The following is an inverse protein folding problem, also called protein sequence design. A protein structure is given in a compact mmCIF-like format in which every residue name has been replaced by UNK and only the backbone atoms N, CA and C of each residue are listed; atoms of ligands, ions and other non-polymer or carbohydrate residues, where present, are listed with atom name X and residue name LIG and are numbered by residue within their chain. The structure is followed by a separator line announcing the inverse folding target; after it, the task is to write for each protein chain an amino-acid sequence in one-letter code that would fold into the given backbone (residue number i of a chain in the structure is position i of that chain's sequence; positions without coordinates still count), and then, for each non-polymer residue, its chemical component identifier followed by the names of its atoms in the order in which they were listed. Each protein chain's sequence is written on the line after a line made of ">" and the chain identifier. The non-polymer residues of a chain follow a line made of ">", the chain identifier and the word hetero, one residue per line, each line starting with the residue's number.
data_IF_847148603012
#
_entry.id   IF_847148603012
#
_cell.length_a   1.000
_cell.length_b   1.000
_cell.length_c   1.000
_cell.angle_alpha   90.00
_cell.angle_beta   90.00
_cell.angle_gamma   90.00
#
_symmetry.space_group_name_H-M   'P 1'
#
loop_
_entity.id
_entity.type
_entity.pdbx_description
1 polymer ?
#
# COMPACT_ATOMS: atom_id res chain seq x y z
N UNK A 1 42.70 -60.28 38.26
CA UNK A 1 41.35 -60.22 37.07
C UNK A 1 41.65 -59.37 36.10
N UNK A 2 41.85 -60.19 35.08
CA UNK A 2 42.14 -59.55 33.74
C UNK A 2 40.72 -58.99 32.89
N UNK A 3 39.95 -57.75 32.45
CA UNK A 3 38.95 -58.12 31.48
C UNK A 3 39.83 -58.03 29.68
N UNK A 4 39.10 -59.10 29.37
CA UNK A 4 39.46 -59.32 28.16
C UNK A 4 38.66 -58.28 27.51
N UNK A 5 38.87 -57.23 26.79
CA UNK A 5 37.75 -56.28 25.47
C UNK A 5 37.59 -56.96 24.38
N UNK A 6 36.59 -57.50 24.14
CA UNK A 6 36.31 -58.15 22.33
C UNK A 6 36.33 -56.65 22.04
N UNK A 7 36.87 -57.16 20.35
CA UNK A 7 36.36 -55.86 20.02
C UNK A 7 35.27 -56.15 18.57
N UNK A 8 34.25 -54.94 18.79
CA UNK A 8 33.46 -55.07 18.29
C UNK A 8 33.44 -54.83 16.58
N UNK A 9 32.99 -56.09 16.10
CA UNK A 9 32.74 -55.91 14.67
C UNK A 9 31.88 -55.06 14.34
N UNK A 10 32.19 -53.91 13.17
CA UNK A 10 31.78 -52.74 12.70
C UNK A 10 31.09 -53.31 11.36
N UNK A 11 29.37 -53.66 11.35
CA UNK A 11 28.89 -53.50 10.14
C UNK A 11 28.85 -52.62 9.13
N UNK A 12 29.64 -53.00 8.14
CA UNK A 12 29.63 -51.54 6.98
C UNK A 12 27.88 -50.88 6.49
N UNK A 13 27.61 -50.05 7.06
CA UNK A 13 26.55 -49.87 6.49
C UNK A 13 26.67 -49.65 5.24
N UNK A 14 25.98 -49.65 4.22
CA UNK A 14 26.01 -49.98 2.96
C UNK A 14 26.18 -48.51 2.32
N UNK A 15 26.57 -47.77 2.08
CA UNK A 15 26.65 -46.21 1.43
C UNK A 15 25.43 -45.84 0.34
N UNK A 16 24.96 -46.82 -0.28
CA UNK A 16 23.92 -46.99 -1.51
C UNK A 16 22.52 -46.75 -0.35
N UNK A 17 22.61 -47.25 0.60
CA UNK A 17 21.43 -46.71 1.84
C UNK A 17 21.73 -45.64 1.94
N UNK A 18 22.55 -44.55 2.29
CA UNK A 18 23.18 -43.40 2.52
C UNK A 18 22.33 -42.45 1.65
N UNK A 19 23.12 -42.49 0.11
CA UNK A 19 22.73 -42.07 -0.62
C UNK A 19 21.19 -42.07 -1.19
N UNK A 20 20.44 -43.07 -0.78
CA UNK A 20 19.09 -43.18 -1.28
C UNK A 20 18.45 -42.49 -0.55
N UNK A 21 18.72 -42.62 0.57
CA UNK A 21 17.76 -41.38 2.14
C UNK A 21 18.04 -39.78 1.49
N UNK A 22 19.27 -39.76 1.43
CA UNK A 22 19.31 -37.64 0.30
C UNK A 22 18.74 -37.90 -0.34
N UNK A 23 18.24 -38.73 -1.88
CA UNK A 23 17.37 -38.40 -3.17
C UNK A 23 16.16 -37.87 -2.36
N UNK A 24 15.54 -39.14 -1.49
CA UNK A 24 14.27 -39.17 -1.25
C UNK A 24 13.86 -37.70 -0.52
N UNK A 25 14.33 -37.30 0.68
CA UNK A 25 14.49 -36.60 1.22
C UNK A 25 14.79 -34.97 0.12
N UNK A 26 15.35 -34.77 -0.57
CA UNK A 26 15.11 -33.93 -1.52
C UNK A 26 14.32 -33.82 -1.92
N UNK A 27 13.78 -34.89 -2.97
CA UNK A 27 12.70 -34.65 -3.42
C UNK A 27 11.26 -34.35 -2.54
N UNK A 28 11.05 -34.66 -1.95
CA UNK A 28 9.68 -34.29 -0.30
C UNK A 28 9.88 -32.59 -0.33
N UNK A 29 11.52 -32.14 -0.32
CA UNK A 29 11.57 -30.51 0.31
C UNK A 29 11.03 -29.65 -1.08
N UNK A 30 11.78 -30.28 -2.43
CA UNK A 30 11.69 -29.24 -3.60
C UNK A 30 9.80 -29.51 -4.46
N UNK A 31 9.12 -30.82 -3.70
CA UNK A 31 7.84 -30.88 -3.96
C UNK A 31 6.89 -29.57 -3.18
N UNK A 32 7.27 -30.02 -2.07
CA UNK A 32 6.71 -28.98 -1.67
C UNK A 32 6.86 -27.54 -2.03
N UNK A 33 7.47 -27.02 -2.11
CA UNK A 33 7.85 -25.75 -2.27
C UNK A 33 7.37 -25.64 -3.64
N UNK A 34 7.63 -26.47 -4.80
CA UNK A 34 6.67 -26.18 -6.05
C UNK A 34 5.11 -25.99 -5.75
N UNK A 35 4.90 -26.80 -5.15
CA UNK A 35 3.25 -26.98 -4.86
C UNK A 35 2.80 -25.71 -3.88
N UNK A 36 3.71 -25.07 -3.51
CA UNK A 36 3.44 -23.50 -2.50
C UNK A 36 3.47 -22.49 -3.27
N UNK A 37 4.16 -22.34 -4.51
CA UNK A 37 4.97 -21.30 -5.26
C UNK A 37 3.52 -21.61 -6.47
N UNK A 38 3.18 -22.79 -6.92
CA UNK A 38 1.84 -23.08 -7.95
C UNK A 38 0.86 -22.42 -7.42
N UNK A 39 0.49 -22.78 -6.48
CA UNK A 39 -0.79 -22.10 -5.51
C UNK A 39 -0.92 -20.53 -5.59
N UNK A 40 0.25 -19.45 -5.47
CA UNK A 40 0.69 -18.27 -5.61
C UNK A 40 0.46 -18.15 -7.01
N UNK A 41 0.85 -18.72 -7.92
CA UNK A 41 0.81 -18.38 -9.41
C UNK A 41 -0.73 -18.32 -10.08
N UNK A 42 -1.14 -19.49 -9.59
CA UNK A 42 -3.09 -19.39 -9.91
C UNK A 42 -3.48 -18.46 -9.48
N UNK A 43 -3.86 -18.17 -7.97
CA UNK A 43 -4.14 -16.75 -7.43
C UNK A 43 -4.19 -15.34 -8.35
N UNK A 44 -3.01 -15.00 -8.49
CA UNK A 44 -2.00 -14.00 -9.78
C UNK A 44 -3.47 -14.30 -11.53
N UNK A 45 -2.88 -15.06 -11.48
CA UNK A 45 -3.62 -15.07 -13.09
C UNK A 45 -5.00 -15.22 -13.25
N UNK A 46 -6.11 -15.62 -11.85
CA UNK A 46 -7.56 -15.27 -11.67
C UNK A 46 -7.67 -13.66 -11.47
N UNK A 47 -6.41 -12.94 -10.93
CA UNK A 47 -6.97 -11.89 -10.62
C UNK A 47 -6.44 -11.35 -12.15
N UNK A 48 -5.32 -11.65 -13.20
CA UNK A 48 -5.26 -11.15 -14.25
C UNK A 48 -6.21 -11.13 -15.26
N UNK A 49 -6.59 -12.54 -14.74
CA UNK A 49 -7.79 -12.77 -15.52
C UNK A 49 -9.39 -11.61 -15.52
N UNK A 50 -9.41 -11.47 -14.69
CA UNK A 50 -10.39 -10.73 -13.98
C UNK A 50 -10.28 -8.91 -14.20
N UNK A 51 -9.19 -8.64 -14.31
CA UNK A 51 -8.80 -7.43 -14.41
C UNK A 51 -9.28 -7.43 -15.96
N UNK A 52 -8.79 -8.11 -17.01
CA UNK A 52 -8.97 -8.17 -18.63
C UNK A 52 -9.95 -7.97 -18.84
N UNK A 53 -11.16 -8.98 -18.51
CA UNK A 53 -12.60 -9.06 -18.41
C UNK A 53 -13.11 -7.30 -18.20
N UNK A 54 -12.63 -6.74 -17.23
CA UNK A 54 -13.13 -5.79 -16.40
C UNK A 54 -12.98 -4.49 -17.18
N UNK A 55 -11.44 -4.54 -17.99
CA UNK A 55 -11.09 -4.24 -18.53
C UNK A 55 -11.99 -3.34 -20.22
N UNK A 56 -12.01 -5.13 -20.69
CA UNK A 56 -12.88 -5.40 -21.76
C UNK A 56 -14.65 -4.42 -21.84
N UNK A 57 -14.92 -4.96 -20.52
CA UNK A 57 -16.48 -4.55 -20.25
C UNK A 57 -16.47 -2.99 -20.38
N UNK A 58 -15.20 -2.56 -19.87
CA UNK A 58 -15.13 -0.88 -19.85
C UNK A 58 -15.44 -0.55 -21.55
N UNK A 59 -14.28 -0.97 -21.96
CA UNK A 59 -14.12 -0.53 -23.61
C UNK A 59 -15.50 -0.73 -24.54
N UNK A 60 -16.20 -1.68 -24.08
CA UNK A 60 -17.65 -2.43 -24.80
C UNK A 60 -18.66 -1.28 -24.23
N UNK A 61 -18.37 -0.74 -22.89
CA UNK A 61 -19.62 0.19 -22.98
C UNK A 61 -18.98 1.79 -23.25
N UNK A 62 -18.11 2.08 -23.01
CA UNK A 62 -17.25 3.05 -24.27
C UNK A 62 -17.78 3.52 -25.50
N UNK A 63 -17.57 2.06 -25.90
CA UNK A 63 -17.89 2.18 -27.42
C UNK A 63 -19.63 2.07 -28.04
N UNK A 64 -20.58 1.72 -26.70
CA UNK A 64 -22.00 1.81 -27.12
C UNK A 64 -22.03 3.11 -26.65
N UNK A 65 -21.51 4.02 -25.82
CA UNK A 65 -21.30 5.38 -25.65
C UNK A 65 -21.33 6.53 -26.75
N UNK A 66 -20.00 5.93 -27.54
CA UNK A 66 -19.73 6.82 -28.96
C UNK A 66 -21.01 6.75 -29.83
N UNK A 67 -21.85 5.63 -30.09
CA UNK A 67 -22.17 5.04 -31.12
C UNK A 67 -23.84 5.71 -30.92
N UNK A 68 -24.26 5.98 -29.63
CA UNK A 68 -25.86 6.79 -29.18
C UNK A 68 -24.97 8.39 -29.38
N UNK A 69 -24.35 9.09 -29.87
CA UNK A 69 -24.14 10.20 -30.03
C UNK A 69 -24.41 10.71 -31.75
N UNK A 70 -24.69 10.34 -32.79
CA UNK A 70 -24.36 10.41 -34.32
C UNK A 70 -25.75 10.75 -34.46
N UNK A 71 -26.86 10.66 -33.49
CA UNK A 71 -28.32 11.28 -34.48
C UNK A 71 -29.03 12.14 -33.23
N UNK A 72 -28.82 13.66 -33.17
CA UNK A 72 -30.05 14.42 -32.99
C UNK A 72 -28.81 15.47 -32.44
N UNK A 73 -28.73 16.96 -33.28
CA UNK A 73 -29.77 17.77 -33.85
C UNK A 73 -29.69 18.56 -35.05
N UNK A 74 -29.79 19.16 -35.29
CA UNK A 74 -29.48 20.58 -36.27
C UNK A 74 -31.08 20.91 -36.21
N UNK A 75 -30.79 22.37 -35.46
CA UNK A 75 -32.03 23.53 -35.10
C UNK A 75 -31.19 24.86 -34.81
N UNK A 76 -31.68 25.62 -35.40
CA UNK A 76 -30.70 26.83 -35.08
C UNK A 76 -31.25 27.81 -33.72
N UNK A 77 -29.80 27.79 -32.58
CA UNK A 77 -30.26 28.75 -31.83
C UNK A 77 -29.56 30.13 -31.70
N UNK A 78 -30.36 31.26 -31.41
CA UNK A 78 -30.34 32.50 -32.20
C UNK A 78 -28.79 32.76 -30.99
N UNK A 79 -28.18 33.70 -31.03
CA UNK A 79 -26.82 34.64 -30.38
C UNK A 79 -27.51 34.86 -29.40
N UNK A 80 -26.79 34.11 -28.00
CA UNK A 80 -26.64 34.50 -26.76
C UNK A 80 -25.02 34.68 -26.31
N UNK A 81 -24.38 36.11 -27.02
CA UNK A 81 -23.65 36.20 -26.15
C UNK A 81 -22.72 35.84 -24.21
N UNK A 82 -22.91 34.24 -24.35
CA UNK A 82 -22.31 34.02 -22.86
C UNK A 82 -20.94 33.41 -22.95
N UNK A 83 -20.59 34.24 -22.29
CA UNK A 83 -19.10 34.02 -21.89
C UNK A 83 -18.44 32.82 -21.60
N UNK A 84 -18.37 31.70 -22.21
CA UNK A 84 -17.63 30.46 -22.28
C UNK A 84 -16.54 30.74 -21.37
N UNK A 85 -16.29 30.90 -19.87
CA UNK A 85 -15.67 30.71 -19.12
C UNK A 85 -15.34 29.21 -19.07
N UNK A 86 -14.17 28.60 -18.73
CA UNK A 86 -14.54 27.45 -18.41
C UNK A 86 -14.81 27.16 -16.91
N UNK A 87 -16.03 26.45 -16.35
CA UNK A 87 -16.26 26.67 -14.65
C UNK A 87 -14.93 25.83 -14.14
N UNK A 88 -14.22 26.10 -13.70
CA UNK A 88 -13.39 25.64 -13.16
C UNK A 88 -13.23 24.83 -11.41
N UNK A 89 -13.00 23.45 -11.74
CA UNK A 89 -13.99 22.85 -10.83
C UNK A 89 -13.05 23.96 -9.21
N UNK A 90 -14.31 23.51 -8.42
CA UNK A 90 -14.08 24.49 -7.19
C UNK A 90 -13.30 23.23 -6.25
N UNK A 91 -11.73 23.38 -5.78
CA UNK A 91 -11.19 22.61 -5.26
C UNK A 91 -11.58 22.89 -3.67
N UNK A 92 -11.50 21.46 -2.93
CA UNK A 92 -11.95 20.99 -1.89
C UNK A 92 -10.68 20.85 -0.90
N UNK A 93 -10.60 22.28 -0.03
CA UNK A 93 -9.57 22.23 0.69
C UNK A 93 -9.77 21.38 2.33
N UNK A 94 -8.93 20.96 2.81
CA UNK A 94 -9.05 20.07 4.43
C UNK A 94 -7.47 20.93 4.79
N UNK A 95 -7.78 21.21 6.16
CA UNK A 95 -7.11 21.86 7.05
C UNK A 95 -7.70 21.77 8.57
N UNK A 96 -5.80 20.81 8.90
CA UNK A 96 -6.08 20.49 10.35
C UNK A 96 -5.26 21.50 11.17
N UNK A 97 -5.93 22.15 11.73
CA UNK A 97 -5.84 23.65 13.14
C UNK A 97 -5.29 22.72 13.94
N UNK A 98 -5.19 21.70 14.39
CA UNK A 98 -5.12 21.09 15.68
C UNK A 98 -3.11 20.92 15.31
N UNK A 99 -2.65 20.26 13.68
CA UNK A 99 -1.10 20.11 13.55
C UNK A 99 -0.71 21.45 12.86
N UNK A 100 -1.78 22.20 12.57
CA UNK A 100 -0.71 23.30 11.30
C UNK A 100 -0.79 22.77 9.80
N UNK A 101 -1.51 22.13 9.30
CA UNK A 101 -1.05 21.57 7.82
C UNK A 101 -2.76 21.69 6.82
N UNK A 102 -2.56 21.95 5.90
CA UNK A 102 -3.56 21.83 4.94
C UNK A 102 -3.54 21.34 3.73
N UNK A 103 -4.54 20.80 3.02
CA UNK A 103 -4.20 19.93 1.95
C UNK A 103 -5.35 20.18 0.50
N UNK A 104 -5.12 20.37 -0.44
CA UNK A 104 -6.74 20.50 -1.31
C UNK A 104 -6.76 19.07 -1.82
N UNK A 105 -7.77 18.86 -2.44
CA UNK A 105 -8.49 17.60 -2.85
C UNK A 105 -9.05 17.97 -4.18
N UNK A 106 -9.12 16.96 -5.32
CA UNK A 106 -9.82 17.21 -6.10
C UNK A 106 -11.46 17.29 -5.76
N UNK A 107 -12.19 17.59 -7.01
CA UNK A 107 -13.92 17.43 -6.84
C UNK A 107 -14.33 15.53 -6.54
N UNK A 108 -13.55 15.07 -7.70
CA UNK A 108 -13.39 13.63 -6.85
C UNK A 108 -13.39 12.82 -6.21
N UNK A 109 -12.55 13.84 -4.83
CA UNK A 109 -12.69 13.66 -3.30
C UNK A 109 -14.05 13.63 -2.79
N UNK A 110 -14.98 14.31 -3.10
CA UNK A 110 -16.04 14.73 -2.63
C UNK A 110 -16.64 13.91 -1.45
N UNK A 111 -17.13 13.61 -0.37
CA UNK A 111 -17.44 13.16 0.55
C UNK A 111 -16.55 12.14 1.05
N UNK A 112 -14.99 12.63 1.11
CA UNK A 112 -13.81 11.90 1.88
C UNK A 112 -14.10 11.75 3.40
N UNK A 113 -13.78 11.04 4.62
CA UNK A 113 -13.57 11.42 6.11
C UNK A 113 -12.45 11.21 6.22
N UNK A 114 -12.62 11.54 7.30
CA UNK A 114 -11.07 11.58 8.46
C UNK A 114 -11.18 10.37 9.43
N UNK A 115 -10.05 10.17 9.60
CA UNK A 115 -9.99 9.18 10.88
C UNK A 115 -8.56 9.39 11.01
N UNK A 116 -8.39 9.74 12.63
CA UNK A 116 -6.85 10.03 13.56
C UNK A 116 -6.70 8.83 14.73
N UNK A 117 -6.03 8.58 14.52
CA UNK A 117 -5.19 7.18 15.17
C UNK A 117 -3.72 7.34 15.55
N UNK A 118 -3.38 6.67 16.78
CA UNK A 118 -2.37 6.76 17.68
C UNK A 118 -1.74 5.33 17.83
N UNK A 119 -0.61 5.21 16.95
CA UNK A 119 -0.17 3.89 16.95
C UNK A 119 1.44 4.03 17.62
N UNK A 120 1.63 2.55 17.73
CA UNK A 120 3.47 2.51 17.92
C UNK A 120 4.48 1.41 16.99
N UNK A 121 4.83 2.84 16.63
CA UNK A 121 5.83 1.83 15.38
C UNK A 121 7.19 1.59 15.06
N UNK A 122 7.38 1.67 17.25
CA UNK A 122 8.31 0.62 17.34
C UNK A 122 8.58 -0.35 17.77
N UNK A 123 7.12 -0.90 18.01
CA UNK A 123 7.07 -2.02 18.98
C UNK A 123 7.73 -3.61 18.72
N UNK A 124 8.89 -3.13 19.08
CA UNK A 124 9.88 -4.45 18.78
C UNK A 124 11.09 -4.59 19.03
N UNK A 125 11.93 -5.26 18.51
CA UNK A 125 13.34 -5.20 18.15
C UNK A 125 13.62 -4.70 16.86
N UNK A 126 14.68 -4.09 17.31
CA UNK A 126 15.33 -3.75 15.97
C UNK A 126 15.91 -4.72 14.95
N UNK A 127 16.26 -4.15 13.86
CA UNK A 127 16.97 -5.33 12.95
C UNK A 127 18.19 -5.96 13.44
N UNK A 128 19.16 -5.23 14.76
CA UNK A 128 20.25 -4.79 14.69
C UNK A 128 19.67 -5.93 16.14
N UNK A 129 18.70 -5.94 16.51
CA UNK A 129 18.36 -6.97 17.95
C UNK A 129 18.08 -6.12 19.32
N UNK A 130 18.45 -4.21 18.87
CA UNK A 130 17.93 -3.96 20.13
C UNK A 130 16.79 -3.35 20.64
N UNK A 131 16.47 -3.25 21.93
CA UNK A 131 14.59 -2.44 22.03
C UNK A 131 14.85 -1.34 21.89
N UNK A 132 13.95 -1.16 21.18
CA UNK A 132 13.64 0.40 20.33
C UNK A 132 13.10 1.20 21.17
N UNK A 133 12.27 1.03 22.67
CA UNK A 133 11.54 1.64 23.35
C UNK A 133 10.36 1.63 22.50
N UNK A 134 9.03 2.68 22.97
CA UNK A 134 8.08 2.97 22.08
C UNK A 134 7.79 4.26 21.97
N UNK A 135 7.51 4.02 20.50
CA UNK A 135 7.12 5.61 20.09
C UNK A 135 6.26 5.79 19.30
N UNK A 136 5.11 6.35 19.97
CA UNK A 136 3.46 6.91 19.67
C UNK A 136 3.71 7.77 18.04
N UNK A 137 3.02 7.24 16.88
CA UNK A 137 3.02 8.20 16.13
C UNK A 137 1.43 8.47 16.29
N UNK A 138 1.38 9.83 15.72
CA UNK A 138 -0.44 10.21 15.40
C UNK A 138 -0.38 10.18 13.79
N UNK A 139 -1.36 9.70 13.29
CA UNK A 139 -1.77 9.54 12.06
C UNK A 139 -3.32 10.06 11.70
N UNK A 140 -3.39 11.01 10.70
CA UNK A 140 -4.44 11.31 10.13
C UNK A 140 -5.13 10.77 8.90
N UNK A 141 -5.94 9.65 8.62
CA UNK A 141 -6.06 9.32 8.16
C UNK A 141 -7.03 9.63 7.01
N UNK A 142 -7.46 9.37 5.48
CA UNK A 142 -8.40 9.97 4.46
C UNK A 142 -8.31 8.75 3.87
N UNK A 143 -9.88 8.86 3.93
CA UNK A 143 -10.75 7.60 2.96
C UNK A 143 -12.04 8.34 2.83
N UNK A 144 -12.72 6.52 2.13
CA UNK A 144 -14.35 6.86 2.26
C UNK A 144 -14.99 5.86 3.46
N UNK A 145 -15.99 5.68 3.42
CA UNK A 145 -16.94 4.80 4.07
C UNK A 145 -16.35 3.15 3.69
N UNK A 146 -16.35 3.19 2.51
CA UNK A 146 -15.75 1.72 2.18
C UNK A 146 -14.51 1.57 2.69
N UNK A 147 -13.44 2.26 2.88
CA UNK A 147 -12.08 2.14 3.13
C UNK A 147 -11.59 3.69 3.99
N UNK A 148 -11.57 3.85 5.55
CA UNK A 148 -11.15 4.72 5.94
C UNK A 148 -9.31 5.65 5.67
N UNK A 149 -9.13 4.73 5.37
CA UNK A 149 -7.51 4.90 5.53
C UNK A 149 -6.63 4.86 4.31
N UNK A 150 -7.24 5.29 3.36
CA UNK A 150 -6.37 4.75 1.65
C UNK A 150 -5.16 5.34 1.60
N UNK A 151 -4.73 6.47 2.70
CA UNK A 151 -3.54 7.16 2.76
C UNK A 151 -3.52 7.83 3.77
N UNK A 152 -2.45 8.37 4.46
CA UNK A 152 -2.92 9.30 5.97
C UNK A 152 -1.77 10.54 6.07
N UNK A 153 -1.47 11.24 6.95
CA UNK A 153 -0.46 12.22 7.13
C UNK A 153 -0.07 11.59 8.36
N UNK A 154 1.33 11.15 9.20
CA UNK A 154 1.66 10.83 9.91
C UNK A 154 2.67 12.15 11.10
N UNK A 155 2.39 12.88 11.84
CA UNK A 155 2.68 13.69 12.42
C UNK A 155 3.50 13.05 13.67
N UNK A 156 5.31 13.49 13.14
CA UNK A 156 6.10 13.23 14.60
C UNK A 156 6.18 14.55 15.00
N UNK A 157 6.80 14.36 16.03
CA UNK A 157 7.92 15.40 17.00
C UNK A 157 9.22 15.47 16.19
N UNK A 158 9.97 16.40 16.17
CA UNK A 158 11.28 15.93 15.70
C UNK A 158 12.28 15.01 16.24
N UNK A 159 11.99 14.81 17.96
CA UNK A 159 13.05 13.96 18.23
C UNK A 159 12.28 12.63 17.48
N UNK A 160 11.09 11.98 17.54
CA UNK A 160 10.53 10.82 17.00
C UNK A 160 10.43 10.62 15.67
N UNK A 161 10.89 11.23 15.02
CA UNK A 161 10.98 11.38 13.68
C UNK A 161 12.81 10.82 13.09
N UNK A 162 13.44 11.70 14.11
CA UNK A 162 14.92 11.26 14.00
C UNK A 162 15.25 9.84 14.32
N UNK A 163 14.53 9.62 15.61
CA UNK A 163 14.13 7.87 16.43
C UNK A 163 14.36 7.14 15.05
N UNK A 164 13.20 7.31 14.42
CA UNK A 164 12.20 6.51 13.50
C UNK A 164 13.42 6.29 12.50
N UNK A 165 13.67 7.61 11.86
CA UNK A 165 15.29 6.88 10.72
C UNK A 165 16.31 6.84 11.08
N UNK A 166 16.54 6.72 12.05
CA UNK A 166 18.14 5.97 12.27
C UNK A 166 17.73 4.34 12.48
N UNK A 167 16.48 3.44 12.49
CA UNK A 167 16.60 2.62 12.67
C UNK A 167 16.19 1.56 11.22
N UNK A 168 16.17 2.46 10.75
CA UNK A 168 15.86 2.01 8.98
C UNK A 168 14.62 1.09 8.98
N UNK A 169 13.81 0.92 9.39
CA UNK A 169 12.61 0.27 9.22
C UNK A 169 11.79 0.20 7.65
N UNK A 170 11.76 -0.77 7.66
CA UNK A 170 10.82 -1.37 6.09
C UNK A 170 9.96 -0.27 5.65
N UNK A 171 9.15 -0.12 6.83
CA UNK A 171 7.78 0.11 6.64
C UNK A 171 7.42 1.46 7.19
N UNK A 172 8.68 2.70 7.36
CA UNK A 172 8.32 3.63 8.12
C UNK A 172 8.53 4.73 6.29
N UNK A 173 7.95 5.81 6.44
CA UNK A 173 8.37 6.91 5.66
C UNK A 173 10.22 8.21 5.94
N UNK A 174 10.26 7.62 4.85
CA UNK A 174 11.81 7.99 4.46
C UNK A 174 11.93 9.50 4.21
N UNK A 175 10.91 9.69 3.99
CA UNK A 175 11.03 11.20 3.12
C UNK A 175 10.10 12.26 3.79
N UNK A 176 10.28 12.73 4.39
CA UNK A 176 9.22 14.14 5.00
C UNK A 176 8.59 14.87 3.86
N UNK A 177 7.64 15.04 3.76
CA UNK A 177 6.74 16.20 3.18
C UNK A 177 6.99 17.67 3.29
N UNK A 178 7.25 17.65 4.73
CA UNK A 178 7.11 19.44 5.30
C UNK A 178 7.32 19.23 6.88
N UNK A 179 7.98 20.28 7.30
CA UNK A 179 8.06 20.36 9.36
C UNK A 179 7.50 21.87 9.33
N UNK A 180 7.19 22.12 10.56
CA UNK A 180 6.77 23.16 11.31
C UNK A 180 7.89 23.19 12.40
N UNK A 181 7.68 24.33 13.00
CA UNK A 181 8.40 24.15 14.60
C UNK A 181 8.52 22.95 15.46
N UNK A 182 7.46 22.57 15.34
CA UNK A 182 7.29 21.21 16.26
C UNK A 182 7.01 19.90 15.95
N UNK A 183 7.13 19.72 14.59
CA UNK A 183 6.30 18.51 13.98
C UNK A 183 7.21 18.70 12.68
N UNK A 184 7.19 17.32 12.28
CA UNK A 184 7.26 16.87 10.70
C UNK A 184 6.33 16.21 10.21
N UNK A 185 6.23 16.22 9.38
CA UNK A 185 4.94 15.20 8.27
C UNK A 185 5.62 14.47 7.26
N UNK A 186 4.70 13.28 7.22
CA UNK A 186 5.26 12.10 6.46
C UNK A 186 3.95 11.28 5.87
N UNK A 187 3.97 11.35 4.15
CA UNK A 187 3.26 10.62 4.15
C UNK A 187 3.15 9.04 4.40
N UNK A 188 2.06 8.19 4.87
CA UNK A 188 2.33 6.94 4.61
C UNK A 188 0.60 6.61 3.66
N UNK A 189 0.98 4.50 3.57
CA UNK A 189 -0.14 4.24 2.72
C UNK A 189 -0.81 3.14 3.10
N UNK A 190 -1.87 3.14 3.03
CA UNK A 190 -2.40 1.93 3.33
C UNK A 190 -1.92 0.89 2.49
N UNK A 191 -1.40 -0.78 2.96
CA UNK A 191 -1.25 -1.75 2.06
C UNK A 191 -1.98 -2.32 1.00
N UNK A 192 -3.16 -2.37 0.92
CA UNK A 192 -4.40 -2.65 0.10
C UNK A 192 -5.26 -1.72 -0.49
N UNK A 193 -6.02 -1.83 -1.17
CA UNK A 193 -7.65 -1.22 -1.33
C UNK A 193 -8.65 -2.35 -1.82
N UNK A 194 -9.72 -2.07 -0.98
CA UNK A 194 -10.88 -2.87 -0.56
C UNK A 194 -10.95 -3.43 -2.17
N UNK A 195 -11.71 -2.24 -3.25
CA UNK A 195 -12.13 -2.07 -4.55
C UNK A 195 -11.65 -1.59 -5.49
N UNK A 196 -12.25 -1.74 -6.85
CA UNK A 196 -11.60 -1.07 -7.98
C UNK A 196 -11.37 1.02 -7.91
N UNK A 197 -12.96 1.42 -6.75
CA UNK A 197 -12.83 2.68 -6.94
C UNK A 197 -11.93 3.27 -5.93
N UNK A 198 -11.68 2.62 -4.64
CA UNK A 198 -10.58 2.87 -3.85
C UNK A 198 -9.07 2.42 -4.57
N UNK A 199 -8.81 1.68 -5.64
CA UNK A 199 -7.54 1.67 -6.50
C UNK A 199 -7.12 2.98 -7.32
N UNK A 200 -8.80 3.32 -8.01
CA UNK A 200 -8.63 4.72 -8.49
C UNK A 200 -8.13 5.85 -7.60
N UNK A 201 -8.89 5.74 -6.45
CA UNK A 201 -8.87 6.78 -5.92
C UNK A 201 -7.55 7.38 -4.69
N UNK A 202 -6.71 6.05 -5.62
CA UNK A 202 -4.84 6.35 -4.75
C UNK A 202 -4.45 6.72 -6.09
N UNK A 203 -4.37 6.51 -7.18
CA UNK A 203 -4.01 7.27 -8.12
C UNK A 203 -3.57 8.76 -8.00
N UNK A 204 -5.10 9.12 -7.76
CA UNK A 204 -4.63 10.94 -7.08
C UNK A 204 -4.24 11.06 -5.97
N UNK A 205 -3.80 10.37 -5.21
CA UNK A 205 -2.84 10.75 -3.89
C UNK A 205 -1.43 11.22 -3.84
N UNK A 206 -0.69 11.22 -4.76
CA UNK A 206 0.31 12.12 -5.47
C UNK A 206 -0.10 13.69 -5.98
N UNK A 207 -1.10 13.69 -5.96
CA UNK A 207 -1.34 14.66 -6.93
C UNK A 207 -2.10 15.89 -5.44
N UNK A 208 -2.68 15.15 -4.69
CA UNK A 208 -3.22 16.03 -3.22
C UNK A 208 -1.76 15.91 -2.89
N UNK A 209 -0.87 14.96 -2.09
CA UNK A 209 -0.03 15.09 -1.42
C UNK A 209 0.93 16.15 -1.62
N UNK A 210 0.98 16.53 -3.26
CA UNK A 210 2.05 17.71 -3.47
C UNK A 210 1.43 19.22 -2.96
N UNK A 211 -0.03 19.57 -2.79
CA UNK A 211 -0.98 20.50 -2.46
C UNK A 211 -0.53 20.51 -0.58
N UNK A 212 0.09 19.83 -0.02
CA UNK A 212 0.14 19.55 1.28
C UNK A 212 1.43 21.34 1.48
N UNK A 213 0.52 21.80 2.39
CA UNK A 213 1.02 23.13 3.60
C UNK A 213 1.18 23.25 4.72
N UNK A 214 2.43 23.50 5.01
CA UNK A 214 2.13 23.84 6.65
C UNK A 214 1.59 25.26 6.86
N UNK A 215 0.77 25.19 8.17
CA UNK A 215 0.49 26.51 8.59
C UNK A 215 0.55 27.25 9.72
N UNK A 216 1.52 26.60 10.66
CA UNK A 216 2.13 27.23 11.46
C UNK A 216 3.31 27.14 11.94
#
# INVERSE_FOLDING_TARGET
>A
MNEQNMPQEKNPVSIWVIVGAIVITALVIGGVVYALQSSRLKSSEQSFQQQITLLQNQIDQLQQASQNQNQQVTQPTTNQNQNNQPVVPKEIVYSNSQYGFSLTFPQTWKGYITKTETSNWTKGVSPAGELMGDTMITTVYFGFPAQSDIFGISVFTKEQWNKIQAFDLPNVPKKSLDESSQYVFAEVWSQATVNNEMSARRQEITSITKTFKVTK
#
